data_IF_650867935592
#
_entry.id   IF_650867935592
#
_cell.length_a   1.000
_cell.length_b   1.000
_cell.length_c   1.000
_cell.angle_alpha   90.00
_cell.angle_beta   90.00
_cell.angle_gamma   90.00
#
_symmetry.space_group_name_H-M   'P 1'
#
loop_
_entity.id
_entity.type
_entity.pdbx_description
1 polymer ?
#
# COMPACT_ATOMS: atom_id res chain seq x y z
N UNK A 1 -29.20 -10.64 -2.22
CA UNK A 1 -29.81 -9.55 -0.54
C UNK A 1 -28.94 -8.44 -0.78
N UNK A 2 -27.64 -8.11 -0.73
CA UNK A 2 -26.68 -7.24 -0.95
C UNK A 2 -26.98 -6.42 -2.32
N UNK A 3 -26.60 -7.21 -3.37
CA UNK A 3 -26.63 -6.78 -4.83
C UNK A 3 -27.97 -6.31 -5.17
N UNK A 4 -29.28 -6.62 -4.92
CA UNK A 4 -30.36 -6.18 -5.15
C UNK A 4 -30.60 -5.04 -3.85
N UNK A 5 -30.27 -4.46 -3.01
CA UNK A 5 -30.14 -3.90 -2.08
C UNK A 5 -29.13 -2.23 -2.83
N UNK A 6 -27.73 -2.73 -3.49
CA UNK A 6 -27.14 -1.52 -3.92
C UNK A 6 -27.84 -1.03 -5.24
N UNK A 7 -28.52 -2.16 -5.85
CA UNK A 7 -29.07 -1.59 -6.92
C UNK A 7 -30.40 -0.61 -7.46
N UNK A 8 -30.89 -0.84 -5.88
CA UNK A 8 -32.28 -0.09 -5.60
C UNK A 8 -31.86 1.63 -5.14
N UNK A 9 -30.44 1.38 -4.82
CA UNK A 9 -29.73 2.81 -4.13
C UNK A 9 -30.00 2.84 -2.59
N UNK A 10 -30.27 1.58 -2.22
CA UNK A 10 -30.71 1.76 -0.52
C UNK A 10 -29.58 1.33 0.27
N UNK A 11 -28.64 1.28 -0.42
CA UNK A 11 -27.30 0.62 0.45
C UNK A 11 -26.27 1.31 -0.23
N UNK A 12 -25.50 1.74 1.04
CA UNK A 12 -23.97 2.52 0.82
C UNK A 12 -22.80 2.04 -0.28
N UNK A 13 -21.92 2.50 -0.99
CA UNK A 13 -21.59 1.66 -1.94
C UNK A 13 -20.36 0.76 -1.16
N UNK A 14 -19.76 1.85 -0.06
CA UNK A 14 -18.77 1.30 0.65
C UNK A 14 -19.27 0.10 1.91
N UNK A 15 -19.98 0.31 2.11
CA UNK A 15 -21.30 -0.75 2.96
C UNK A 15 -21.01 -2.25 1.98
N UNK A 16 -21.74 -2.01 1.29
CA UNK A 16 -21.70 -2.86 -0.09
C UNK A 16 -20.46 -3.80 -0.36
N UNK A 17 -19.17 -2.84 -0.21
CA UNK A 17 -18.24 -3.76 -0.53
C UNK A 17 -17.72 -4.12 0.26
N UNK A 18 -17.75 -4.20 1.72
CA UNK A 18 -17.25 -4.35 2.64
C UNK A 18 -18.24 -5.77 3.29
N UNK A 19 -19.45 -5.82 3.30
CA UNK A 19 -20.43 -7.30 3.16
C UNK A 19 -20.18 -7.91 2.13
N UNK A 20 -19.79 -7.51 0.63
CA UNK A 20 -19.26 -8.68 -0.49
C UNK A 20 -18.21 -9.31 0.03
N UNK A 21 -17.01 -8.72 0.22
CA UNK A 21 -15.79 -9.05 0.83
C UNK A 21 -16.00 -9.93 2.04
N UNK A 22 -16.93 -9.93 2.66
CA UNK A 22 -17.18 -10.74 4.18
C UNK A 22 -17.92 -12.10 3.90
N UNK A 23 -18.68 -11.95 2.72
CA UNK A 23 -19.13 -13.19 1.99
C UNK A 23 -18.73 -13.58 1.48
N UNK A 24 -17.71 -13.25 0.66
CA UNK A 24 -16.51 -14.00 0.02
C UNK A 24 -16.88 -14.66 -1.39
N UNK A 25 -18.11 -14.71 -1.68
CA UNK A 25 -18.88 -15.22 -2.95
C UNK A 25 -18.34 -15.13 -4.01
N UNK A 26 -17.85 -15.34 -5.26
CA UNK A 26 -17.60 -15.25 -6.32
C UNK A 26 -18.23 -14.22 -7.35
N UNK A 27 -20.18 -14.48 -7.10
CA UNK A 27 -21.48 -13.56 -7.34
C UNK A 27 -20.80 -12.46 -6.91
N UNK A 28 -19.94 -11.85 -6.10
CA UNK A 28 -19.76 -9.86 -5.87
C UNK A 28 -18.79 -9.35 -6.60
N UNK A 29 -17.77 -10.58 -7.40
CA UNK A 29 -16.90 -9.73 -7.63
C UNK A 29 -17.27 -9.20 -8.82
N UNK A 30 -17.70 -8.92 -10.37
CA UNK A 30 -18.02 -8.14 -11.03
C UNK A 30 -18.52 -6.80 -10.39
N UNK A 31 -18.93 -6.62 -9.36
CA UNK A 31 -19.39 -5.80 -9.04
C UNK A 31 -18.72 -4.96 -8.06
N UNK A 32 -17.56 -5.33 -7.16
CA UNK A 32 -16.72 -4.71 -7.14
C UNK A 32 -15.84 -4.23 -7.76
N UNK A 33 -15.61 -5.00 -9.28
CA UNK A 33 -14.83 -4.40 -10.09
C UNK A 33 -15.59 -3.16 -10.53
N UNK A 34 -16.73 -3.38 -10.87
CA UNK A 34 -17.36 -2.17 -11.35
C UNK A 34 -17.33 -0.99 -10.69
N UNK A 35 -17.52 -0.95 -9.01
CA UNK A 35 -17.05 -0.07 -7.80
C UNK A 35 -16.24 0.41 -8.11
N UNK A 36 -14.98 -0.36 -7.91
CA UNK A 36 -13.51 0.33 -8.31
C UNK A 36 -13.15 0.98 -9.16
N UNK A 37 -14.00 0.83 -10.05
CA UNK A 37 -14.10 1.83 -11.50
C UNK A 37 -15.08 3.14 -11.91
N UNK A 38 -15.73 2.84 -11.01
CA UNK A 38 -16.83 3.51 -11.12
C UNK A 38 -16.43 5.41 -9.78
N UNK A 39 -16.75 6.57 -10.69
CA UNK A 39 -16.50 7.71 -10.24
C UNK A 39 -17.82 7.97 -8.84
N UNK A 40 -18.88 7.62 -9.43
CA UNK A 40 -20.14 7.64 -8.12
C UNK A 40 -19.58 6.90 -6.99
N UNK A 41 -18.98 6.34 -7.37
CA UNK A 41 -18.66 5.39 -5.66
C UNK A 41 -17.38 5.13 -5.55
N UNK A 42 -16.86 6.84 -5.21
CA UNK A 42 -15.62 6.95 -4.52
C UNK A 42 -15.77 6.24 -3.21
N UNK A 43 -16.78 6.59 -2.30
CA UNK A 43 -16.52 6.13 -0.71
C UNK A 43 -16.01 4.46 -0.61
N UNK A 44 -16.46 4.17 -1.97
CA UNK A 44 -16.36 2.23 -1.97
C UNK A 44 -15.08 2.15 -2.68
N UNK A 45 -13.78 2.63 -3.33
CA UNK A 45 -12.67 2.56 -4.02
C UNK A 45 -11.80 1.40 -3.13
N UNK A 46 -12.01 1.81 -1.69
CA UNK A 46 -10.73 0.80 -0.79
C UNK A 46 -11.05 0.22 -0.14
N UNK A 47 -12.69 0.09 0.15
CA UNK A 47 -13.14 -1.25 0.42
C UNK A 47 -13.19 -2.62 -0.49
N UNK A 48 -13.55 -1.73 -1.84
CA UNK A 48 -14.05 -2.49 -3.36
C UNK A 48 -12.91 -3.65 -3.63
N UNK A 49 -11.38 -2.76 -3.41
CA UNK A 49 -10.39 -3.37 -3.95
C UNK A 49 -9.61 -4.32 -2.86
N UNK A 50 -9.99 -4.43 -1.96
CA UNK A 50 -9.85 -5.22 -0.46
C UNK A 50 -10.67 -6.64 -0.37
N UNK A 51 -12.05 -5.55 -0.98
CA UNK A 51 -13.12 -7.11 -1.15
C UNK A 51 -12.94 -7.73 -2.56
N UNK A 52 -12.17 -7.38 -3.20
CA UNK A 52 -11.66 -8.07 -4.23
C UNK A 52 -10.97 -9.09 -4.31
N UNK A 53 -9.45 -8.77 -3.39
CA UNK A 53 -8.82 -9.56 -2.74
C UNK A 53 -9.23 -10.90 -2.11
N UNK A 54 -10.44 -10.41 -0.98
CA UNK A 54 -10.81 -10.91 -0.51
C UNK A 54 -11.76 -12.55 -1.24
N UNK A 55 -12.56 -11.80 -2.12
CA UNK A 55 -13.73 -13.12 -2.80
C UNK A 55 -12.72 -14.02 -4.15
N UNK A 56 -11.95 -13.40 -4.57
CA UNK A 56 -10.74 -14.01 -5.31
C UNK A 56 -9.71 -14.83 -4.54
N UNK A 57 -8.80 -13.92 -4.21
CA UNK A 57 -7.19 -14.11 -3.48
C UNK A 57 -6.85 -14.14 -4.79
N UNK A 58 -5.85 -14.60 -4.83
CA UNK A 58 -4.86 -14.42 -5.68
C UNK A 58 -5.14 -14.28 -7.02
N UNK A 59 -6.27 -14.73 -7.66
CA UNK A 59 -7.30 -14.88 -8.76
C UNK A 59 -7.46 -13.19 -9.11
N UNK A 60 -7.37 -12.65 -8.05
CA UNK A 60 -7.70 -11.09 -8.45
C UNK A 60 -6.98 -10.08 -8.30
N UNK A 61 -5.08 -10.98 -8.37
CA UNK A 61 -4.06 -10.04 -8.64
C UNK A 61 -3.73 -9.32 -10.20
N UNK A 62 -4.33 -10.16 -11.33
CA UNK A 62 -4.05 -9.47 -12.58
C UNK A 62 -5.02 -8.10 -12.78
N UNK A 63 -5.89 -8.17 -11.94
CA UNK A 63 -7.14 -7.09 -12.26
C UNK A 63 -6.78 -6.20 -11.21
N UNK A 64 -6.54 -6.13 -10.18
CA UNK A 64 -6.01 -5.33 -9.06
C UNK A 64 -4.94 -4.52 -9.99
N UNK A 65 -3.84 -5.27 -10.19
CA UNK A 65 -2.93 -5.12 -11.30
C UNK A 65 -2.60 -4.03 -12.37
N UNK A 66 -3.65 -4.10 -12.80
CA UNK A 66 -4.74 -3.63 -13.98
C UNK A 66 -5.09 -1.84 -13.56
N UNK A 67 -5.99 -2.28 -12.70
CA UNK A 67 -6.67 -0.77 -11.95
C UNK A 67 -5.67 -0.04 -11.37
N UNK A 68 -4.54 -0.92 -10.18
CA UNK A 68 -3.38 0.53 -10.26
C UNK A 68 -2.62 1.19 -11.40
N UNK A 69 -2.34 0.86 -12.15
CA UNK A 69 -2.05 1.18 -14.21
C UNK A 69 -2.84 2.28 -14.49
N UNK A 70 -4.05 1.55 -14.58
CA UNK A 70 -5.05 2.01 -15.44
C UNK A 70 -6.09 3.24 -14.83
N UNK A 71 -6.77 2.21 -13.75
CA UNK A 71 -7.98 3.15 -13.56
C UNK A 71 -7.65 4.74 -13.81
N UNK A 72 -8.65 5.26 -13.73
CA UNK A 72 -9.04 7.18 -14.12
C UNK A 72 -8.49 8.00 -12.77
N UNK A 73 -9.00 7.24 -11.67
CA UNK A 73 -8.74 7.89 -10.21
C UNK A 73 -8.06 7.59 -9.97
N UNK A 74 -7.05 8.32 -8.88
CA UNK A 74 -6.09 8.14 -8.36
C UNK A 74 -6.68 6.91 -6.77
N UNK A 75 -7.98 7.78 -6.20
CA UNK A 75 -8.38 7.11 -5.55
C UNK A 75 -8.86 5.54 -5.59
N UNK A 76 -9.47 5.20 -6.94
CA UNK A 76 -9.47 3.77 -7.78
C UNK A 76 -8.02 3.11 -7.47
N UNK A 77 -7.28 4.06 -8.05
CA UNK A 77 -5.97 3.45 -8.18
C UNK A 77 -5.13 2.58 -6.74
N UNK A 78 -5.50 3.77 -5.59
CA UNK A 78 -5.74 3.56 -4.60
C UNK A 78 -6.06 2.06 -3.85
N UNK A 79 -7.25 2.27 -4.08
CA UNK A 79 -8.34 1.10 -3.93
C UNK A 79 -7.59 -0.46 -4.70
N UNK A 80 -6.99 -0.22 -5.46
CA UNK A 80 -6.49 -1.82 -5.86
C UNK A 80 -4.90 -1.88 -5.40
N UNK A 81 -4.48 -0.86 -4.66
CA UNK A 81 -3.16 -0.75 -4.08
C UNK A 81 -3.62 -1.29 -2.80
N UNK A 82 -4.75 -1.19 -1.73
CA UNK A 82 -4.97 -1.57 -0.72
C UNK A 82 -5.67 -3.28 -0.86
N UNK A 83 -6.48 -3.53 -2.23
CA UNK A 83 -6.16 -4.75 -2.75
C UNK A 83 -4.81 -5.70 -2.86
N UNK A 84 -4.03 -5.24 -3.47
CA UNK A 84 -2.82 -5.76 -4.01
C UNK A 84 -1.91 -6.13 -2.65
N UNK A 85 -1.92 -5.18 -1.68
CA UNK A 85 -1.44 -5.71 0.23
C UNK A 85 -2.28 -6.45 0.88
N UNK A 86 -3.68 -6.63 0.39
CA UNK A 86 -4.20 -7.58 1.16
C UNK A 86 -3.70 -9.13 0.61
N UNK A 87 -3.78 -9.10 -0.79
CA UNK A 87 -3.04 -10.18 -0.92
C UNK A 87 -1.71 -11.05 -0.36
N UNK A 88 -1.54 -10.19 0.05
CA UNK A 88 0.50 -10.51 0.42
C UNK A 88 1.57 -10.86 -0.38
N UNK A 89 1.05 -10.88 -1.28
CA UNK A 89 1.97 -11.11 -2.74
C UNK A 89 3.23 -10.26 -2.99
N UNK A 90 4.62 -10.98 -3.07
CA UNK A 90 5.93 -10.20 -3.40
C UNK A 90 5.58 -9.78 -4.21
N UNK A 91 5.47 -10.11 -5.25
CA UNK A 91 4.84 -9.38 -6.72
C UNK A 91 4.36 -8.21 -6.75
N UNK A 92 3.65 -8.24 -5.76
CA UNK A 92 2.94 -6.84 -5.37
C UNK A 92 3.54 -5.28 -5.10
N UNK A 93 4.60 -5.78 -4.09
CA UNK A 93 5.36 -4.95 -3.69
C UNK A 93 5.70 -3.56 -4.69
N UNK A 94 6.95 -4.42 -6.18
CA UNK A 94 7.36 -3.50 -7.21
C UNK A 94 6.27 -2.59 -8.03
N UNK A 95 5.13 -3.10 -7.81
CA UNK A 95 4.11 -2.29 -8.45
C UNK A 95 3.41 -1.29 -7.95
N UNK A 96 3.21 -1.19 -6.49
CA UNK A 96 2.80 -0.28 -5.72
C UNK A 96 3.99 0.40 -5.64
N UNK A 97 4.75 0.28 -5.05
CA UNK A 97 6.39 1.17 -5.24
C UNK A 97 6.32 2.06 -6.36
N UNK A 98 6.86 1.44 -7.27
CA UNK A 98 6.15 2.00 -8.77
C UNK A 98 5.35 3.29 -9.10
N UNK A 99 4.09 2.75 -8.61
CA UNK A 99 2.69 3.60 -8.90
C UNK A 99 2.99 4.97 -7.46
N UNK A 100 4.35 4.43 -6.69
CA UNK A 100 4.18 5.58 -5.30
C UNK A 100 5.38 6.62 -5.93
N UNK A 101 6.23 5.95 -7.02
CA UNK A 101 7.18 6.89 -7.44
C UNK A 101 7.12 7.41 -8.50
N UNK A 102 5.82 7.41 -9.38
CA UNK A 102 5.27 7.99 -10.76
C UNK A 102 4.33 8.96 -9.82
N UNK A 103 4.09 9.20 -8.73
CA UNK A 103 3.27 9.66 -8.17
C UNK A 103 1.39 9.53 -9.06
N UNK A 104 1.57 8.20 -9.38
CA UNK A 104 -0.20 7.60 -10.02
C UNK A 104 -0.81 7.37 -8.51
N UNK A 105 0.01 6.95 -7.27
CA UNK A 105 -0.89 6.98 -5.75
C UNK A 105 0.24 7.88 -4.91
N UNK A 106 -0.17 8.10 -3.76
CA UNK A 106 -0.19 8.98 -2.82
C UNK A 106 1.22 8.41 -2.49
N UNK A 107 2.53 8.87 -2.16
CA UNK A 107 3.69 7.94 -1.40
C UNK A 107 3.33 7.53 0.06
N UNK A 108 2.75 8.21 0.46
CA UNK A 108 2.17 7.37 1.88
C UNK A 108 1.70 6.53 1.51
N UNK A 109 0.56 6.36 0.85
CA UNK A 109 -0.47 4.98 0.91
C UNK A 109 0.90 4.21 -0.04
N UNK A 110 1.44 4.18 -0.67
CA UNK A 110 2.26 3.09 -1.35
C UNK A 110 3.14 2.55 -0.32
N UNK A 111 3.32 3.28 0.71
CA UNK A 111 4.61 3.22 1.84
C UNK A 111 3.19 2.09 2.69
N UNK A 112 2.39 2.84 3.39
CA UNK A 112 1.33 2.38 4.03
C UNK A 112 1.20 0.12 3.56
N UNK A 113 0.96 0.92 2.15
CA UNK A 113 0.90 -0.66 1.23
C UNK A 113 1.78 -1.64 1.45
N UNK A 114 2.85 -0.72 0.97
CA UNK A 114 4.39 -1.84 0.97
C UNK A 114 4.80 -2.27 1.67
N UNK A 115 4.51 -1.59 3.41
CA UNK A 115 4.68 -2.34 4.29
C UNK A 115 3.49 -3.52 5.10
N UNK A 116 3.13 -3.62 4.31
CA UNK A 116 1.69 -4.77 4.76
C UNK A 116 2.51 -6.10 4.03
N UNK A 117 3.13 -5.99 2.68
CA UNK A 117 4.01 -7.24 1.83
C UNK A 117 5.07 -7.67 2.59
N UNK A 118 5.37 -9.01 1.79
CA UNK A 118 6.95 -8.99 2.75
C UNK A 118 8.12 -8.63 2.18
N UNK A 119 8.97 -8.43 2.95
CA UNK A 119 10.26 -7.16 3.02
C UNK A 119 10.79 -7.77 2.21
N UNK A 120 11.09 -7.51 1.19
CA UNK A 120 12.06 -7.93 0.00
C UNK A 120 13.62 -6.66 0.34
N UNK A 121 14.58 -7.34 0.45
CA UNK A 121 15.21 -6.41 0.96
C UNK A 121 16.61 -5.84 -0.16
N UNK A 122 16.22 -6.11 -1.83
CA UNK A 122 17.45 -5.43 -2.74
C UNK A 122 16.40 -3.95 -2.95
N UNK A 123 15.38 -4.62 -2.78
CA UNK A 123 14.02 -2.95 -3.59
C UNK A 123 14.29 -2.22 -2.34
N UNK A 124 14.40 -2.38 -1.49
CA UNK A 124 14.19 -1.58 0.00
C UNK A 124 15.71 -1.17 0.36
N UNK A 125 17.07 -1.21 0.10
CA UNK A 125 17.56 -1.35 -0.10
C UNK A 125 18.25 0.02 -1.30
N UNK A 126 17.59 -0.57 -2.66
CA UNK A 126 17.78 0.45 -3.81
C UNK A 126 16.93 1.45 -3.40
N UNK A 127 15.67 1.74 -2.63
CA UNK A 127 15.22 2.93 -2.52
C UNK A 127 15.88 3.93 -1.37
N UNK A 128 16.21 3.21 -0.48
CA UNK A 128 16.95 4.15 0.68
C UNK A 128 18.37 4.50 0.08
N UNK A 129 18.96 3.83 -1.01
CA UNK A 129 20.24 4.31 -0.93
C UNK A 129 19.90 5.07 -2.25
N UNK A 130 18.83 5.06 -3.33
CA UNK A 130 18.55 6.06 -4.07
C UNK A 130 19.21 7.63 -4.22
N UNK A 131 19.78 7.48 -5.06
CA UNK A 131 19.88 9.58 -5.36
C UNK A 131 18.93 10.20 -5.37
N UNK A 132 17.90 9.79 -6.23
CA UNK A 132 16.64 10.42 -6.48
C UNK A 132 15.61 10.50 -5.26
N UNK A 133 15.47 11.99 -4.94
CA UNK A 133 14.50 12.29 -3.46
C UNK A 133 13.37 11.70 -3.41
N UNK A 134 12.24 11.32 -4.32
CA UNK A 134 11.19 10.84 -4.23
C UNK A 134 11.19 9.41 -3.66
N UNK A 135 12.43 8.73 -4.31
CA UNK A 135 13.17 7.20 -4.10
C UNK A 135 12.80 7.32 -2.71
N UNK A 136 14.34 7.73 -2.36
CA UNK A 136 14.98 7.86 -1.01
C UNK A 136 13.76 8.29 0.09
N UNK A 137 12.55 9.07 -0.21
CA UNK A 137 11.85 9.48 0.49
C UNK A 137 10.57 8.26 0.59
N UNK A 138 10.52 7.97 -0.39
CA UNK A 138 9.70 6.46 -0.23
C UNK A 138 10.48 5.15 0.70
N UNK A 139 11.79 4.83 0.61
CA UNK A 139 12.34 4.09 1.44
C UNK A 139 12.00 4.43 2.84
N UNK A 140 12.52 5.68 3.11
CA UNK A 140 12.76 6.02 4.69
C UNK A 140 10.96 6.34 5.08
N UNK A 141 10.11 6.73 4.32
CA UNK A 141 8.43 6.09 4.78
C UNK A 141 8.26 4.52 4.73
N UNK A 142 9.19 3.65 3.98
CA UNK A 142 8.30 2.37 4.15
C UNK A 142 8.96 1.89 5.58
N UNK A 143 10.29 2.42 6.14
CA UNK A 143 10.79 2.11 7.15
C UNK A 143 10.02 2.77 8.42
N UNK A 144 9.93 3.95 8.32
CA UNK A 144 8.64 4.81 9.53
C UNK A 144 7.74 4.05 9.79
N UNK A 145 6.95 3.43 8.19
CA UNK A 145 5.49 2.79 8.63
C UNK A 145 5.57 1.86 9.11
N UNK A 146 6.56 0.98 8.55
CA UNK A 146 6.95 -0.70 9.25
C UNK A 146 6.86 -0.51 10.86
N UNK A 147 7.99 0.61 11.11
CA UNK A 147 8.18 1.04 12.85
C UNK A 147 6.90 1.11 14.01
N UNK A 148 6.33 2.04 12.92
CA UNK A 148 4.89 2.34 13.93
C UNK A 148 3.72 1.62 13.93
N UNK A 149 3.67 0.03 13.20
CA UNK A 149 2.83 -0.48 13.25
C UNK A 149 3.13 -1.00 14.73
N UNK A 150 2.17 -2.02 15.15
CA UNK A 150 1.72 -3.05 16.30
C UNK A 150 2.18 -4.48 15.85
N UNK A 151 3.61 -4.21 15.51
CA UNK A 151 3.83 -5.33 14.87
C UNK A 151 5.31 -5.78 15.70
N UNK A 152 5.58 -5.98 16.64
CA UNK A 152 6.37 -6.77 17.51
C UNK A 152 7.77 -7.77 16.57
N UNK A 153 7.63 -8.08 15.37
CA UNK A 153 8.78 -8.22 14.39
C UNK A 153 9.28 -7.15 13.34
N UNK A 154 8.60 -6.01 13.35
CA UNK A 154 8.78 -4.90 12.81
C UNK A 154 10.52 -4.42 12.66
N UNK A 155 10.83 -4.10 14.21
CA UNK A 155 12.61 -4.15 14.12
C UNK A 155 13.26 -5.03 13.48
N UNK A 156 13.03 -6.25 13.78
CA UNK A 156 13.93 -7.70 13.91
C UNK A 156 13.87 -7.66 12.25
N UNK A 157 12.61 -7.22 11.55
CA UNK A 157 13.09 -7.72 10.12
C UNK A 157 13.44 -6.72 9.35
N UNK A 158 13.64 -5.38 9.66
CA UNK A 158 14.48 -3.91 9.48
C UNK A 158 15.64 -4.53 9.78
N UNK A 159 16.39 -5.07 10.74
CA UNK A 159 17.95 -5.16 11.21
C UNK A 159 18.18 -6.50 10.50
N UNK A 160 17.74 -7.34 9.55
CA UNK A 160 17.88 -7.97 8.16
C UNK A 160 18.17 -7.73 7.31
N UNK A 161 18.03 -5.96 6.91
CA UNK A 161 18.76 -5.60 5.99
C UNK A 161 19.91 -5.08 5.93
N UNK A 162 20.31 -5.26 7.27
CA UNK A 162 21.75 -4.95 8.67
C UNK A 162 22.15 -3.78 7.88
N UNK A 163 24.15 -3.58 8.39
CA UNK A 163 24.16 -2.28 8.73
C UNK A 163 24.26 -1.04 7.39
N UNK A 164 24.06 -1.85 6.27
CA UNK A 164 23.59 -0.71 4.75
C UNK A 164 22.49 0.27 4.84
N UNK A 165 21.07 -0.45 5.62
CA UNK A 165 19.92 0.18 5.36
C UNK A 165 19.72 1.32 6.80
N UNK A 166 20.93 0.88 7.95
CA UNK A 166 21.04 2.08 8.38
C UNK A 166 22.13 3.12 8.76
N UNK A 167 22.85 2.96 7.38
CA UNK A 167 23.74 4.10 6.76
C UNK A 167 22.90 4.70 6.13
N UNK A 168 22.20 4.56 5.13
CA UNK A 168 21.76 4.91 4.28
C UNK A 168 20.02 5.65 5.01
N UNK A 169 19.44 5.04 5.93
CA UNK A 169 18.71 5.99 6.80
C UNK A 169 19.25 7.26 7.57
N UNK A 170 20.58 7.15 8.16
CA UNK A 170 20.83 8.49 8.57
C UNK A 170 21.75 9.17 7.71
N UNK A 171 21.98 8.83 6.54
CA UNK A 171 22.37 9.81 5.57
C UNK A 171 20.88 10.10 4.89
N UNK A 172 20.01 9.81 5.18
CA UNK A 172 18.87 10.73 4.69
C UNK A 172 18.47 11.66 5.48
N UNK A 173 18.75 11.26 6.90
CA UNK A 173 18.33 12.05 8.38
C UNK A 173 19.27 13.34 7.81
N UNK A 174 20.50 13.13 7.60
CA UNK A 174 21.47 14.65 7.48
C UNK A 174 21.42 15.11 6.49
N UNK A 175 20.63 14.94 5.38
CA UNK A 175 20.14 15.31 4.44
C UNK A 175 19.17 16.53 4.47
N UNK A 176 19.25 17.75 4.59
CA UNK A 176 18.58 18.97 4.21
C UNK A 176 17.28 19.39 3.94
N UNK A 177 17.38 18.06 2.44
CA UNK A 177 16.56 18.55 1.38
C UNK A 177 15.38 17.83 1.56
N UNK A 178 15.51 16.72 2.34
CA UNK A 178 15.11 15.47 2.46
C UNK A 178 13.74 15.84 3.96
N UNK A 179 12.67 16.91 3.51
CA UNK A 179 11.99 17.15 4.81
C UNK A 179 11.04 15.97 5.00
N UNK A 180 11.29 15.82 6.35
CA UNK A 180 10.67 14.40 7.21
C UNK A 180 9.93 15.56 8.73
N UNK A 181 8.98 14.70 8.65
CA UNK A 181 8.23 15.48 10.06
C UNK A 181 8.88 14.89 11.17
N UNK A 182 8.95 15.47 12.60
CA UNK A 182 9.57 15.29 13.28
C UNK A 182 9.42 14.53 14.13
N UNK A 183 8.18 13.89 14.49
CA UNK A 183 8.19 12.20 14.95
C UNK A 183 8.98 11.19 14.02
N UNK A 184 9.00 11.46 12.58
CA UNK A 184 9.30 10.39 11.81
C UNK A 184 10.98 10.64 11.85
N UNK A 185 11.13 11.78 11.94
CA UNK A 185 13.19 11.80 12.40
C UNK A 185 12.92 10.77 13.42
N UNK A 186 12.74 11.17 14.73
CA UNK A 186 12.92 10.44 15.95
C UNK A 186 12.89 8.77 16.16
N UNK A 187 11.46 8.77 15.26
CA UNK A 187 11.76 6.86 14.94
C UNK A 187 12.71 6.94 14.20
N UNK A 188 13.36 7.16 12.87
CA UNK A 188 14.20 6.72 11.97
C UNK A 188 15.87 7.04 12.86
N UNK A 189 15.97 7.88 13.78
CA UNK A 189 17.14 8.07 14.26
C UNK A 189 17.27 7.17 15.43
N UNK A 190 16.43 6.72 16.47
CA UNK A 190 15.99 5.56 16.76
C UNK A 190 16.63 3.98 17.06
N UNK A 191 16.05 3.84 15.55
CA UNK A 191 16.28 2.80 15.13
C UNK A 191 17.88 2.32 14.71
N UNK A 192 18.20 3.87 13.32
CA UNK A 192 19.45 3.77 12.98
C UNK A 192 20.79 4.06 13.68
N UNK A 193 20.55 4.19 14.99
CA UNK A 193 21.46 4.35 16.11
C UNK A 193 22.06 2.71 16.16
N UNK A 194 23.43 2.12 16.24
CA UNK A 194 23.89 1.51 16.89
C UNK A 194 23.92 1.25 18.27
N UNK A 195 23.22 -0.09 18.80
CA UNK A 195 23.07 -0.70 20.14
C UNK A 195 24.08 -0.92 20.61
#
# INVERSE_FOLDING_TARGET
MVLAALDRGSFAPELAAELLGAIAHRAGYPVLQAMLLDEEAESAWVAAGVAMARVLGLDSGPDLAVALREAPERGAREGAAFGLAELGDEAALAGIVDAGLRGAIRARVAARCGADLPLVPDLWLELLAAEDHAARRLGTELVYVLLNRNDPGARQRLDMLGPRAKMAVREALDDPSLYMLPEKRATLEAWSTPR
#
